data_IF_648551011175
#
_entry.id   IF_648551011175
#
_cell.length_a   1.000
_cell.length_b   1.000
_cell.length_c   1.000
_cell.angle_alpha   90.00
_cell.angle_beta   90.00
_cell.angle_gamma   90.00
#
_symmetry.space_group_name_H-M   'P 1'
#
loop_
_entity.id
_entity.type
_entity.pdbx_description
1 polymer ?
#
# COMPACT_ATOMS: atom_id res chain seq x y z
N UNK A 1 11.77 -97.20 22.60
CA UNK A 1 12.39 -95.93 21.26
C UNK A 1 11.90 -95.25 20.98
N UNK A 2 12.11 -93.62 20.55
CA UNK A 2 11.58 -93.13 19.91
C UNK A 2 10.14 -92.29 19.59
N UNK A 3 10.40 -90.98 20.50
CA UNK A 3 9.79 -89.90 19.76
C UNK A 3 8.89 -90.19 17.86
N UNK A 4 8.38 -89.17 17.55
CA UNK A 4 7.13 -88.53 17.90
C UNK A 4 6.14 -87.56 16.85
N UNK A 5 4.96 -87.17 17.17
CA UNK A 5 4.36 -86.32 17.13
C UNK A 5 3.60 -86.07 15.05
N UNK A 6 2.20 -85.50 15.47
CA UNK A 6 1.89 -84.58 14.44
C UNK A 6 0.93 -84.08 14.97
N UNK A 7 0.70 -82.65 15.18
CA UNK A 7 -0.54 -82.01 15.74
C UNK A 7 -1.07 -81.07 14.95
N UNK A 8 -2.30 -80.49 15.25
CA UNK A 8 -3.15 -79.61 14.78
C UNK A 8 -2.83 -78.09 13.86
N UNK A 9 -3.28 -77.86 12.67
CA UNK A 9 -2.83 -76.44 11.86
C UNK A 9 -3.92 -75.62 12.38
N UNK A 10 -3.60 -74.81 12.93
CA UNK A 10 -4.70 -73.51 13.75
C UNK A 10 -3.99 -72.16 12.99
N UNK A 11 -4.42 -71.87 11.97
CA UNK A 11 -4.31 -70.51 11.42
C UNK A 11 -4.41 -69.23 12.00
N UNK A 12 -2.82 -69.07 11.70
CA UNK A 12 -2.06 -67.93 12.03
C UNK A 12 -2.77 -66.70 11.11
N UNK A 13 -3.52 -65.30 12.09
CA UNK A 13 -3.95 -64.15 11.46
C UNK A 13 -2.96 -63.32 11.08
N UNK A 14 -2.58 -63.13 9.66
CA UNK A 14 -1.79 -62.66 9.38
C UNK A 14 -2.16 -61.00 9.65
N UNK A 15 -1.00 -60.00 10.28
CA UNK A 15 -1.12 -59.19 10.66
C UNK A 15 -1.00 -57.83 9.42
N UNK A 16 -1.66 -57.68 8.53
CA UNK A 16 -1.43 -56.54 8.08
C UNK A 16 -0.70 -55.11 8.08
N UNK A 17 0.33 -54.80 7.76
CA UNK A 17 0.93 -53.65 8.31
C UNK A 17 0.46 -52.46 8.13
N UNK A 18 0.22 -51.32 9.13
CA UNK A 18 -0.37 -50.54 9.14
C UNK A 18 0.67 -49.45 7.92
N UNK A 19 0.02 -48.81 6.94
CA UNK A 19 0.64 -47.95 6.24
C UNK A 19 1.04 -47.02 6.79
N UNK A 20 1.86 -47.06 6.50
CA UNK A 20 3.06 -45.39 7.46
C UNK A 20 2.19 -44.15 6.80
N UNK A 21 2.31 -43.40 7.69
CA UNK A 21 1.49 -42.15 7.42
C UNK A 21 2.60 -41.43 6.74
N UNK A 22 2.89 -41.23 5.83
CA UNK A 22 3.66 -40.20 4.82
C UNK A 22 4.10 -38.65 5.77
N UNK A 23 4.47 -38.42 6.70
CA UNK A 23 5.17 -37.42 6.94
C UNK A 23 5.20 -36.01 5.86
N UNK A 24 4.47 -34.85 5.95
CA UNK A 24 4.39 -33.94 5.19
C UNK A 24 5.90 -34.13 5.02
N UNK A 25 6.26 -33.94 3.66
CA UNK A 25 7.71 -33.50 3.41
C UNK A 25 7.71 -31.60 3.91
N UNK A 26 8.97 -31.41 4.65
CA UNK A 26 9.24 -30.67 5.44
C UNK A 26 9.50 -30.09 3.65
N UNK A 27 8.85 -29.48 3.08
CA UNK A 27 8.71 -28.49 1.74
C UNK A 27 9.50 -27.38 2.76
N UNK A 28 10.44 -26.50 2.34
CA UNK A 28 11.01 -25.53 2.81
C UNK A 28 9.86 -24.40 3.13
N UNK A 29 9.46 -23.99 3.83
CA UNK A 29 8.27 -22.91 3.77
C UNK A 29 8.45 -21.67 3.36
N UNK A 30 8.59 -21.87 2.10
CA UNK A 30 8.96 -20.13 1.47
C UNK A 30 8.47 -18.86 2.43
N UNK A 31 9.54 -18.03 3.03
CA UNK A 31 8.90 -17.04 3.50
C UNK A 31 8.39 -15.50 2.32
N UNK A 32 7.31 -15.18 2.55
CA UNK A 32 6.89 -14.40 2.02
C UNK A 32 6.59 -13.38 2.54
N UNK A 33 6.26 -12.09 1.96
CA UNK A 33 6.00 -10.47 2.53
C UNK A 33 5.18 -9.73 1.83
N UNK A 34 4.22 -9.11 2.41
CA UNK A 34 3.26 -8.05 1.97
C UNK A 34 2.94 -7.19 3.00
N UNK A 35 1.53 -6.71 2.46
CA UNK A 35 1.03 -6.05 3.12
C UNK A 35 -0.27 -6.50 3.75
N UNK A 36 -0.49 -6.45 5.03
CA UNK A 36 -1.65 -7.15 5.63
C UNK A 36 -3.33 -5.81 5.37
N UNK A 37 -3.98 -6.37 4.56
CA UNK A 37 -5.33 -6.42 4.60
C UNK A 37 -6.24 -7.41 5.74
N UNK A 38 -7.11 -6.35 6.89
CA UNK A 38 -7.73 -6.57 7.45
C UNK A 38 -8.83 -7.12 7.23
N UNK A 39 -9.42 -8.57 7.34
CA UNK A 39 -11.09 -8.65 6.75
C UNK A 39 -12.14 -8.64 8.24
N UNK A 40 -13.21 -8.24 7.56
CA UNK A 40 -14.35 -8.08 8.54
C UNK A 40 -14.49 -9.44 9.83
N UNK A 41 -14.10 -10.54 9.45
CA UNK A 41 -14.18 -11.62 10.03
C UNK A 41 -12.88 -11.29 11.38
N UNK A 42 -12.31 -10.84 11.37
CA UNK A 42 -10.99 -10.16 12.07
C UNK A 42 -10.29 -11.37 11.68
N UNK A 43 -9.77 -12.33 10.37
CA UNK A 43 -8.34 -12.48 9.69
C UNK A 43 -8.05 -11.33 8.86
N UNK A 44 -6.58 -11.75 8.72
CA UNK A 44 -6.55 -10.84 7.34
C UNK A 44 -5.69 -11.55 6.45
N UNK A 45 -5.68 -11.15 5.25
CA UNK A 45 -4.82 -11.23 4.17
C UNK A 45 -3.46 -10.31 3.53
N UNK A 46 -2.29 -10.88 3.33
CA UNK A 46 -1.10 -10.62 3.07
C UNK A 46 -1.20 -10.08 1.38
N UNK A 47 -1.78 -8.78 0.97
CA UNK A 47 -1.75 -8.65 -0.21
C UNK A 47 -0.09 -8.43 -1.18
N UNK A 48 0.34 -9.41 -1.94
CA UNK A 48 1.68 -8.82 -2.74
C UNK A 48 1.82 -8.35 -3.42
N UNK A 49 0.76 -8.55 -4.42
CA UNK A 49 0.52 -8.19 -5.68
C UNK A 49 -0.28 -6.73 -5.94
N UNK A 50 0.81 -5.37 -5.84
CA UNK A 50 -0.01 -4.02 -5.79
C UNK A 50 -1.38 -3.69 -5.61
N UNK A 51 -1.43 -4.42 -4.54
CA UNK A 51 -2.85 -4.56 -3.48
C UNK A 51 -4.36 -4.83 -4.06
N UNK A 52 -3.65 -5.72 -4.99
CA UNK A 52 -4.90 -6.59 -5.72
C UNK A 52 -4.68 -7.77 -5.07
N UNK A 53 -6.11 -8.27 -4.83
CA UNK A 53 -6.78 -9.59 -4.07
C UNK A 53 -5.58 -10.86 -5.20
N UNK A 54 -5.34 -11.81 -4.70
CA UNK A 54 -4.79 -13.03 -5.48
C UNK A 54 -5.00 -13.88 -4.35
N UNK A 55 -5.50 -15.43 -5.12
CA UNK A 55 -5.41 -16.70 -4.74
C UNK A 55 -4.14 -16.79 -3.76
N UNK A 56 -2.67 -16.64 -3.97
CA UNK A 56 -2.09 -17.06 -3.68
C UNK A 56 -1.50 -15.81 -2.08
N UNK A 57 -2.40 -14.59 -1.96
CA UNK A 57 -2.21 -14.22 -0.73
C UNK A 57 -2.52 -14.89 0.57
N UNK A 58 -1.75 -15.14 1.54
CA UNK A 58 -1.19 -15.58 2.57
C UNK A 58 -2.47 -15.11 3.62
N UNK A 59 -2.70 -16.11 3.99
CA UNK A 59 -4.05 -15.45 5.19
C UNK A 59 -2.66 -15.72 6.59
N UNK A 60 -4.04 -14.73 7.18
CA UNK A 60 -3.16 -14.29 8.59
C UNK A 60 -4.28 -14.46 9.99
N UNK A 61 -4.30 -15.56 10.77
CA UNK A 61 -5.21 -15.83 11.96
C UNK A 61 -5.48 -14.44 12.52
N UNK A 62 -7.18 -14.60 13.27
CA UNK A 62 -7.26 -13.15 14.48
C UNK A 62 -6.07 -13.24 15.44
N UNK A 63 -5.58 -14.58 15.80
CA UNK A 63 -4.92 -14.76 16.78
C UNK A 63 -3.35 -14.30 16.86
N UNK A 64 -2.95 -14.06 15.60
CA UNK A 64 -1.70 -13.73 15.18
C UNK A 64 -1.59 -12.26 15.34
N UNK A 65 -2.90 -11.70 14.12
CA UNK A 65 -2.99 -10.47 14.86
C UNK A 65 -3.39 -10.01 16.04
N UNK A 66 -4.19 -10.18 16.96
CA UNK A 66 -4.56 -9.79 18.39
C UNK A 66 -3.66 -10.24 18.86
N UNK A 67 -2.10 -10.73 18.74
CA UNK A 67 -1.17 -11.13 19.59
C UNK A 67 -0.08 -10.17 19.24
N UNK A 68 0.40 -10.09 18.01
CA UNK A 68 1.15 -9.11 17.34
C UNK A 68 0.44 -7.43 17.25
N UNK A 69 -1.11 -6.91 17.92
CA UNK A 69 -1.34 -5.79 17.57
C UNK A 69 -1.66 -5.58 16.00
N UNK A 70 -1.29 -6.23 15.29
CA UNK A 70 -1.53 -5.93 13.80
C UNK A 70 -2.40 -4.75 13.06
N UNK A 71 -2.30 -4.44 12.36
CA UNK A 71 -2.87 -3.16 12.46
C UNK A 71 -3.07 -3.34 10.33
N UNK A 72 -4.11 -2.89 9.70
CA UNK A 72 -4.45 -3.00 8.36
C UNK A 72 -2.87 -1.91 7.75
N UNK A 73 -2.47 -1.88 6.32
CA UNK A 73 -1.10 -1.47 6.40
C UNK A 73 0.43 -2.23 7.11
N UNK A 74 0.24 -2.70 7.48
CA UNK A 74 1.14 -3.66 7.96
C UNK A 74 2.20 -4.40 7.44
N UNK A 75 3.52 -4.27 6.92
CA UNK A 75 3.95 -5.07 6.06
C UNK A 75 4.10 -6.46 6.92
N UNK A 76 3.89 -7.18 6.54
CA UNK A 76 4.55 -8.88 7.74
C UNK A 76 5.15 -9.72 6.70
N UNK A 77 6.23 -9.92 7.08
CA UNK A 77 6.68 -11.54 6.85
C UNK A 77 6.88 -12.41 7.40
N UNK A 78 7.01 -13.82 6.58
CA UNK A 78 6.68 -15.41 7.25
C UNK A 78 6.80 -16.43 6.64
N UNK A 79 7.18 -17.78 6.84
CA UNK A 79 6.68 -18.65 6.32
C UNK A 79 5.28 -18.81 6.14
N UNK A 80 5.23 -19.59 4.51
CA UNK A 80 3.98 -19.74 4.54
C UNK A 80 3.43 -21.44 4.00
N UNK A 81 2.24 -21.55 4.55
CA UNK A 81 2.62 -23.19 4.54
C UNK A 81 0.91 -23.31 3.05
N UNK A 82 1.31 -24.54 2.20
CA UNK A 82 -0.73 -24.66 1.69
C UNK A 82 -1.38 -24.79 1.83
N UNK A 83 -2.62 -24.08 1.38
CA UNK A 83 -3.87 -24.36 1.50
C UNK A 83 -4.18 -25.87 2.19
N UNK A 84 -5.06 -25.87 3.24
CA UNK A 84 -5.57 -27.12 3.60
C UNK A 84 -6.84 -27.22 2.73
N UNK A 85 -7.50 -28.85 2.87
CA UNK A 85 -8.89 -29.04 2.14
C UNK A 85 -9.47 -27.91 1.94
N UNK A 86 -10.28 -27.17 3.20
CA UNK A 86 -10.93 -26.45 3.86
C UNK A 86 -10.83 -24.87 3.51
N UNK A 87 -9.33 -24.54 2.96
CA UNK A 87 -9.23 -23.62 2.90
C UNK A 87 -8.85 -22.92 1.68
N UNK A 88 -9.19 -21.45 1.62
CA UNK A 88 -9.01 -21.04 0.03
C UNK A 88 -7.61 -20.46 -0.26
N UNK A 89 -6.76 -20.32 0.87
CA UNK A 89 -5.67 -18.93 0.69
C UNK A 89 -4.54 -20.24 1.22
N UNK A 90 -3.25 -19.73 0.75
CA UNK A 90 -2.28 -20.39 1.68
C UNK A 90 -2.02 -19.47 3.45
N UNK A 91 -1.48 -20.12 3.84
CA UNK A 91 -1.75 -19.25 5.47
C UNK A 91 -0.21 -19.17 5.82
N UNK A 92 0.05 -18.11 6.83
CA UNK A 92 1.50 -17.95 7.61
C UNK A 92 1.38 -18.63 8.78
N UNK A 93 2.35 -19.39 8.69
CA UNK A 93 2.64 -20.26 9.97
C UNK A 93 3.09 -19.30 11.03
N UNK A 94 3.61 -18.51 11.33
CA UNK A 94 4.12 -17.62 12.09
C UNK A 94 4.63 -16.21 11.41
N UNK A 95 4.75 -15.12 11.75
CA UNK A 95 5.50 -13.72 11.52
C UNK A 95 6.74 -13.83 11.98
N UNK A 96 7.45 -13.54 11.09
CA UNK A 96 8.73 -13.52 11.74
C UNK A 96 9.11 -11.75 11.70
N UNK A 97 8.91 -11.34 10.66
CA UNK A 97 9.12 -9.60 11.12
C UNK A 97 7.84 -8.90 10.72
N UNK A 98 7.62 -7.41 11.51
CA UNK A 98 6.55 -6.60 11.20
C UNK A 98 7.14 -4.90 11.12
N UNK A 99 6.84 -4.43 9.66
CA UNK A 99 7.29 -3.79 9.25
C UNK A 99 9.08 -3.41 9.27
N UNK A 100 10.02 -4.19 8.80
CA UNK A 100 11.19 -4.31 9.01
C UNK A 100 11.75 -4.97 10.20
N UNK A 101 10.78 -4.80 11.58
CA UNK A 101 11.46 -5.06 12.98
C UNK A 101 10.80 -6.92 13.10
N UNK A 102 11.86 -7.72 13.94
CA UNK A 102 11.74 -8.33 14.22
C UNK A 102 10.40 -9.04 15.26
N UNK A 103 9.38 -9.63 14.73
CA UNK A 103 7.98 -10.09 15.85
C UNK A 103 8.83 -10.39 17.18
N UNK A 104 9.44 -11.07 17.08
CA UNK A 104 10.23 -11.51 18.81
C UNK A 104 10.48 -10.55 19.47
N UNK A 105 11.01 -9.75 19.41
CA UNK A 105 11.96 -8.61 19.97
C UNK A 105 10.46 -8.00 20.63
N UNK A 106 9.49 -8.38 20.07
CA UNK A 106 8.59 -7.05 20.66
C UNK A 106 8.18 -5.84 19.86
N UNK A 107 7.25 -4.87 19.67
CA UNK A 107 6.70 -3.99 19.13
C UNK A 107 7.58 -2.49 19.80
N UNK A 108 8.28 -1.89 18.92
CA UNK A 108 8.19 -0.36 20.18
C UNK A 108 6.63 0.43 20.33
N UNK A 109 6.48 1.13 21.16
CA UNK A 109 5.15 1.44 22.09
C UNK A 109 4.60 2.71 20.92
N UNK A 110 4.26 2.07 19.23
CA UNK A 110 4.31 3.67 18.20
C UNK A 110 2.92 4.02 18.44
N UNK A 111 2.80 5.19 18.55
CA UNK A 111 1.25 5.60 18.75
C UNK A 111 0.35 5.40 17.50
N UNK A 112 -0.62 5.51 17.73
CA UNK A 112 -1.83 5.51 16.72
C UNK A 112 -1.41 6.92 15.59
N UNK A 113 -1.74 6.39 13.92
CA UNK A 113 -1.33 7.91 13.25
C UNK A 113 -2.42 8.70 13.97
N UNK A 114 -4.06 8.29 14.30
CA UNK A 114 -5.07 9.50 14.73
C UNK A 114 -4.41 10.08 16.18
N UNK A 115 -3.34 9.44 16.99
CA UNK A 115 -2.98 10.18 17.99
C UNK A 115 -2.13 11.37 17.75
N UNK A 116 -0.93 11.48 16.81
CA UNK A 116 -0.32 12.14 16.25
C UNK A 116 -0.66 13.44 16.25
N UNK A 117 0.21 14.55 16.84
CA UNK A 117 -0.38 15.88 16.69
C UNK A 117 -0.52 16.03 15.08
N UNK A 118 -1.52 16.45 14.38
CA UNK A 118 -0.86 17.30 12.93
C UNK A 118 -0.40 18.80 13.42
N UNK A 119 0.61 18.95 12.54
CA UNK A 119 1.02 20.52 12.12
C UNK A 119 1.29 20.81 10.33
N UNK A 120 1.50 22.36 10.03
CA UNK A 120 1.95 22.40 9.44
C UNK A 120 3.44 21.69 8.90
N UNK A 121 3.33 21.48 7.32
CA UNK A 121 4.34 21.60 6.48
C UNK A 121 5.51 22.62 7.08
N UNK A 122 6.92 22.37 7.35
CA UNK A 122 8.07 23.07 7.85
C UNK A 122 8.94 22.73 6.83
N UNK A 123 9.43 21.80 6.53
CA UNK A 123 10.28 21.16 5.16
C UNK A 123 9.85 21.21 4.31
N UNK A 124 10.69 21.43 2.93
CA UNK A 124 10.22 21.93 1.93
C UNK A 124 10.43 20.84 0.93
N UNK A 125 9.78 20.11 -0.22
CA UNK A 125 9.80 18.84 -0.68
C UNK A 125 10.59 19.78 -2.17
N UNK A 126 11.54 18.63 -2.83
CA UNK A 126 12.25 19.54 -4.41
C UNK A 126 10.83 18.92 -5.06
N UNK A 127 10.63 19.87 -5.52
CA UNK A 127 9.61 19.91 -6.36
C UNK A 127 10.12 20.62 -8.09
N UNK A 128 9.43 19.65 -9.21
CA UNK A 128 10.14 20.51 -10.52
C UNK A 128 10.22 22.54 -10.57
N UNK A 129 10.97 22.84 -11.12
CA UNK A 129 10.90 24.19 -11.43
C UNK A 129 10.06 25.28 -11.39
N UNK A 130 8.87 24.96 -12.32
CA UNK A 130 7.67 25.22 -12.80
C UNK A 130 6.59 25.21 -11.14
N UNK A 131 7.19 24.62 -10.32
CA UNK A 131 5.58 24.34 -9.46
C UNK A 131 6.78 25.47 -7.92
N UNK A 132 8.13 25.52 -8.29
CA UNK A 132 8.80 26.18 -7.23
C UNK A 132 8.79 27.45 -6.44
N UNK A 133 7.73 28.46 -7.26
CA UNK A 133 7.82 29.86 -6.81
C UNK A 133 6.33 29.67 -6.93
N UNK A 134 5.34 28.89 -7.74
CA UNK A 134 3.64 28.94 -8.30
C UNK A 134 3.51 28.32 -6.76
N UNK A 135 3.85 26.99 -6.61
CA UNK A 135 3.13 26.31 -5.01
C UNK A 135 4.06 25.52 -4.58
N UNK A 136 4.89 25.72 -3.70
CA UNK A 136 5.97 25.12 -3.18
C UNK A 136 4.99 24.57 -2.28
N UNK A 137 5.49 23.31 -2.08
CA UNK A 137 5.08 22.29 -0.66
C UNK A 137 6.02 21.17 -0.26
N UNK A 138 5.37 20.89 1.33
CA UNK A 138 6.47 20.04 1.97
C UNK A 138 5.85 18.99 2.66
N UNK A 139 6.68 18.62 3.15
CA UNK A 139 6.23 16.98 4.03
C UNK A 139 5.02 17.10 4.89
N UNK A 140 3.76 16.41 4.91
CA UNK A 140 2.55 16.44 5.02
C UNK A 140 1.68 17.30 4.01
N UNK A 141 1.92 17.46 3.07
CA UNK A 141 1.42 18.09 2.41
C UNK A 141 -0.09 17.74 1.43
N UNK A 142 -1.18 18.45 1.46
CA UNK A 142 -2.06 17.67 0.71
C UNK A 142 -2.04 18.85 -1.23
N UNK A 143 -1.58 18.00 -2.00
CA UNK A 143 -1.33 18.64 -3.13
C UNK A 143 -2.71 17.99 -3.86
N UNK A 144 -3.87 19.51 -4.68
CA UNK A 144 -4.20 19.02 -5.52
C UNK A 144 -3.57 19.34 -6.71
N UNK A 145 -3.59 18.16 -7.83
CA UNK A 145 -3.25 19.10 -9.51
C UNK A 145 -4.61 19.27 -9.96
N UNK A 146 -4.71 19.96 -10.42
CA UNK A 146 -6.42 20.51 -11.16
C UNK A 146 -5.87 21.22 -12.70
N UNK A 147 -7.20 21.23 -13.33
CA UNK A 147 -7.01 21.45 -14.32
C UNK A 147 -7.99 20.63 -15.31
N UNK A 148 -8.14 21.48 -16.64
CA UNK A 148 -8.97 20.48 -17.41
C UNK A 148 -8.56 19.55 -17.83
N UNK A 149 -9.51 18.34 -18.88
CA UNK A 149 -8.87 17.14 -19.18
C UNK A 149 -7.84 17.10 -20.16
N UNK A 150 -7.17 16.67 -19.90
CA UNK A 150 -5.85 16.75 -21.04
C UNK A 150 -4.76 17.68 -20.77
N UNK A 151 -4.70 18.68 -19.70
CA UNK A 151 -3.51 19.76 -19.29
C UNK A 151 -2.33 19.08 -18.93
N UNK A 152 -2.49 17.63 -19.08
CA UNK A 152 -1.15 16.61 -18.66
C UNK A 152 -0.88 16.63 -16.95
N UNK A 153 -2.05 16.85 -15.68
CA UNK A 153 -2.03 16.46 -14.78
C UNK A 153 -1.15 15.14 -14.60
N UNK A 154 -1.63 14.29 -15.19
CA UNK A 154 -0.65 13.14 -14.92
C UNK A 154 0.70 13.55 -15.33
N UNK A 155 0.89 13.94 -16.07
CA UNK A 155 2.36 14.42 -16.36
C UNK A 155 3.22 14.95 -15.44
N UNK A 156 2.90 16.18 -14.76
CA UNK A 156 2.92 16.91 -14.05
C UNK A 156 3.13 15.78 -13.01
N UNK A 157 2.47 15.21 -12.60
CA UNK A 157 2.76 13.80 -11.12
C UNK A 157 3.69 13.30 -11.40
N UNK A 158 3.87 12.78 -12.32
CA UNK A 158 5.05 12.22 -12.47
C UNK A 158 6.20 12.20 -12.70
N UNK A 159 6.75 13.65 -13.31
CA UNK A 159 7.47 14.71 -13.22
C UNK A 159 7.96 14.90 -11.89
N UNK A 160 7.13 15.06 -10.84
CA UNK A 160 7.12 15.28 -9.18
C UNK A 160 7.81 14.12 -8.41
N UNK A 161 7.37 12.91 -9.01
CA UNK A 161 7.63 11.70 -8.31
C UNK A 161 8.94 11.36 -8.19
N UNK A 162 9.31 11.84 -9.83
CA UNK A 162 10.77 11.69 -10.77
C UNK A 162 11.72 12.17 -9.98
N UNK A 163 11.38 13.84 -9.51
CA UNK A 163 12.39 14.66 -8.90
C UNK A 163 12.15 14.52 -7.26
N UNK A 164 11.62 13.60 -6.81
CA UNK A 164 11.37 13.63 -5.14
C UNK A 164 12.58 11.97 -5.61
N UNK A 165 11.93 11.44 -6.18
CA UNK A 165 13.31 9.58 -6.65
C UNK A 165 14.46 10.06 -6.44
N UNK A 166 14.41 10.87 -7.48
CA UNK A 166 16.46 12.08 -7.37
C UNK A 166 16.58 12.44 -5.73
N UNK A 167 15.83 13.43 -5.72
CA UNK A 167 16.37 14.59 -4.58
C UNK A 167 16.22 14.49 -3.04
N UNK A 168 15.13 13.26 -2.87
CA UNK A 168 15.01 12.36 -1.52
C UNK A 168 14.67 11.26 -1.58
N UNK A 169 15.90 10.55 -1.85
CA UNK A 169 15.67 8.64 -1.99
C UNK A 169 15.09 7.97 -0.82
N UNK A 170 15.33 9.24 0.82
CA UNK A 170 14.41 8.62 2.22
C UNK A 170 13.20 8.64 2.00
N UNK A 171 12.31 9.72 1.33
CA UNK A 171 10.88 9.20 1.29
C UNK A 171 10.17 8.58 0.46
N UNK A 172 9.70 7.52 1.21
CA UNK A 172 8.71 6.50 0.90
C UNK A 172 8.04 6.75 -0.11
N UNK A 173 8.53 6.11 -1.58
CA UNK A 173 7.28 6.62 -2.65
C UNK A 173 5.47 5.57 -2.80
N UNK A 174 4.74 5.93 -3.32
CA UNK A 174 4.03 4.90 -3.53
C UNK A 174 2.89 5.51 -4.44
N UNK A 175 2.48 4.69 -5.97
CA UNK A 175 1.75 5.58 -6.40
C UNK A 175 0.32 4.55 -6.50
N UNK A 176 -0.91 5.27 -6.60
CA UNK A 176 -2.36 4.90 -6.69
C UNK A 176 -2.85 4.86 -7.67
N UNK A 177 -3.79 3.85 -8.55
CA UNK A 177 -3.85 4.50 -9.73
C UNK A 177 -5.69 4.09 -9.40
N UNK A 178 -6.16 4.72 -9.41
CA UNK A 178 -7.96 4.86 -9.47
C UNK A 178 -8.36 5.31 -10.97
N UNK A 179 -8.70 4.35 -11.45
CA UNK A 179 -9.49 4.55 -12.89
C UNK A 179 -8.34 5.38 -13.86
N UNK A 180 -7.16 4.91 -14.50
CA UNK A 180 -6.53 5.17 -15.59
C UNK A 180 -6.59 4.97 -16.58
N UNK A 181 -6.13 5.20 -17.56
CA UNK A 181 -6.04 4.12 -19.01
C UNK A 181 -5.41 3.04 -19.09
N UNK A 182 -5.47 1.61 -19.24
CA UNK A 182 -5.29 0.86 -19.24
C UNK A 182 -3.74 0.48 -20.27
N UNK A 183 -3.60 1.45 -20.80
CA UNK A 183 -2.40 1.69 -21.27
C UNK A 183 -1.67 2.37 -20.64
N UNK A 184 -1.84 3.80 -19.65
CA UNK A 184 -1.20 4.43 -19.01
C UNK A 184 -0.83 3.87 -17.49
N UNK A 185 -1.53 2.77 -17.29
CA UNK A 185 -1.41 2.16 -16.02
C UNK A 185 0.14 1.07 -16.51
N UNK A 186 -0.01 0.79 -17.44
CA UNK A 186 1.39 0.07 -17.87
C UNK A 186 2.81 0.42 -18.51
N UNK A 187 2.23 2.62 -18.66
CA UNK A 187 3.16 2.75 -18.54
C UNK A 187 3.75 3.14 -16.75
N UNK A 188 2.81 3.44 -16.10
CA UNK A 188 2.89 3.43 -14.56
C UNK A 188 3.68 2.47 -14.35
N UNK A 189 3.35 1.25 -14.46
CA UNK A 189 3.93 -0.47 -14.21
C UNK A 189 5.64 -0.04 -14.23
N UNK A 190 6.35 -0.03 -15.63
CA UNK A 190 7.34 -0.05 -16.19
C UNK A 190 7.99 1.19 -15.58
N UNK A 191 7.88 2.33 -15.87
CA UNK A 191 8.20 3.51 -15.72
C UNK A 191 8.48 3.91 -14.35
N UNK A 192 7.23 3.92 -13.41
CA UNK A 192 7.68 4.29 -11.49
C UNK A 192 8.42 3.26 -11.06
N UNK A 193 9.73 4.20 -10.48
CA UNK A 193 10.42 3.31 -9.61
C UNK A 193 9.67 2.72 -8.03
N UNK A 194 8.70 4.12 -7.69
CA UNK A 194 7.82 3.24 -6.76
C UNK A 194 6.52 2.25 -7.36
N UNK A 195 5.77 1.52 -5.68
CA UNK A 195 5.05 0.47 -5.42
C UNK A 195 4.31 1.71 -6.07
N UNK A 196 3.39 0.81 -7.50
CA UNK A 196 2.26 1.17 -7.94
C UNK A 196 1.58 -0.26 -7.26
N UNK A 197 0.06 0.74 -7.43
CA UNK A 197 -1.04 -0.37 -6.52
C UNK A 197 -2.31 0.43 -7.09
N UNK A 198 -3.52 -0.57 -7.15
CA UNK A 198 -4.48 -0.24 -8.13
C UNK A 198 -4.87 -0.21 -9.59
N UNK A 199 -5.27 -0.06 -10.37
CA UNK A 199 -6.04 -0.29 -11.60
C UNK A 199 -6.70 0.78 -12.79
N UNK A 200 -7.00 0.39 -13.52
CA UNK A 200 -7.59 1.11 -14.35
C UNK A 200 -9.19 1.23 -14.39
N UNK A 201 -9.59 2.27 -15.02
CA UNK A 201 -11.11 2.74 -15.06
C UNK A 201 -11.95 1.41 -15.10
N UNK A 202 -11.77 0.62 -15.80
CA UNK A 202 -12.82 -0.54 -16.01
C UNK A 202 -12.71 -1.65 -15.18
N UNK A 203 -11.76 -1.55 -13.99
CA UNK A 203 -12.22 -1.95 -12.58
C UNK A 203 -13.25 -1.78 -11.57
N UNK A 204 -13.73 -2.72 -10.79
CA UNK A 204 -14.84 -2.25 -9.86
C UNK A 204 -14.00 -1.06 -8.89
N UNK A 205 -15.18 -0.40 -8.58
CA UNK A 205 -14.93 0.80 -7.44
C UNK A 205 -14.61 0.56 -6.48
N UNK A 206 -14.89 -0.54 -5.81
CA UNK A 206 -14.52 -1.07 -5.03
C UNK A 206 -13.31 -1.57 -4.75
N UNK A 207 -12.93 -2.06 -5.45
CA UNK A 207 -11.18 -2.56 -5.27
C UNK A 207 -10.52 -1.60 -5.65
N UNK A 208 -10.67 -0.72 -6.36
CA UNK A 208 -9.87 0.66 -6.98
C UNK A 208 -9.85 1.19 -5.38
N UNK A 209 -11.16 1.83 -4.91
CA UNK A 209 -10.91 2.32 -3.46
C UNK A 209 -10.40 1.60 -2.40
N UNK A 210 -10.82 0.05 -2.35
CA UNK A 210 -9.80 -0.57 -1.28
C UNK A 210 -8.61 -0.69 -1.39
N UNK A 211 -7.77 -0.39 -2.42
CA UNK A 211 -6.08 -0.54 -2.77
C UNK A 211 -5.97 0.88 -2.65
N UNK A 212 -6.48 2.13 -2.77
CA UNK A 212 -6.06 3.01 -2.12
C UNK A 212 -5.96 3.35 -0.87
N UNK A 213 -7.14 2.64 0.14
CA UNK A 213 -7.43 2.67 1.25
C UNK A 213 -5.83 2.00 1.81
N UNK A 214 -6.00 0.76 1.38
CA UNK A 214 -4.83 0.30 1.75
C UNK A 214 -3.39 0.51 1.67
N UNK A 215 -2.93 1.47 0.57
CA UNK A 215 -1.54 2.20 0.11
C UNK A 215 -1.81 3.34 1.33
N UNK A 216 -2.47 3.97 1.76
CA UNK A 216 -2.76 4.92 2.83
C UNK A 216 -2.53 4.01 4.20
N UNK A 217 -3.33 3.32 4.35
CA UNK A 217 -2.73 2.32 5.75
C UNK A 217 -1.31 2.00 5.65
N UNK A 218 -0.60 1.58 4.98
CA UNK A 218 0.58 1.34 5.04
C UNK A 218 1.63 2.38 4.91
N UNK A 219 1.12 3.77 4.28
CA UNK A 219 2.05 5.38 4.56
C UNK A 219 1.98 5.41 6.24
N UNK A 220 0.30 5.46 6.67
CA UNK A 220 0.27 5.52 7.92
C UNK A 220 0.88 5.02 8.94
N UNK A 221 1.46 3.76 8.91
CA UNK A 221 2.38 2.89 9.38
C UNK A 221 4.10 3.22 9.20
N UNK A 222 4.44 3.63 8.05
CA UNK A 222 5.32 4.45 8.19
C UNK A 222 5.48 5.50 9.13
N UNK A 223 4.66 6.35 8.67
CA UNK A 223 4.55 7.71 9.53
C UNK A 223 4.94 7.43 11.51
N UNK A 224 4.37 6.16 11.68
CA UNK A 224 4.27 6.02 13.14
C UNK A 224 5.06 5.33 13.42
N UNK A 225 5.95 4.98 12.63
CA UNK A 225 7.23 4.85 12.56
C UNK A 225 8.60 6.03 12.67
N UNK A 226 8.02 7.06 12.08
CA UNK A 226 8.86 8.55 11.98
C UNK A 226 9.42 8.69 10.54
N UNK A 227 9.23 7.73 9.97
CA UNK A 227 8.98 7.91 8.42
C UNK A 227 8.13 8.72 7.89
N UNK A 228 8.99 9.71 6.44
CA UNK A 228 8.28 10.36 5.31
C UNK A 228 7.62 9.19 4.51
N UNK A 229 6.56 9.54 3.96
CA UNK A 229 5.50 9.13 2.64
C UNK A 229 4.73 9.53 2.45
N UNK A 230 5.00 9.81 0.92
CA UNK A 230 4.37 10.12 -0.45
C UNK A 230 3.79 9.02 -0.91
N UNK A 231 2.37 9.70 -1.24
CA UNK A 231 1.33 8.63 -1.93
C UNK A 231 0.74 9.37 -2.71
N UNK A 232 1.07 9.64 -4.86
CA UNK A 232 0.35 10.13 -5.57
C UNK A 232 -0.60 9.08 -6.06
N UNK A 233 -2.12 9.69 -5.88
CA UNK A 233 -2.80 9.20 -7.10
C UNK A 233 -3.32 9.80 -8.21
N UNK A 234 -3.63 8.75 -8.73
CA UNK A 234 -4.10 9.22 -10.36
C UNK A 234 -5.31 8.44 -10.68
N UNK A 235 -6.44 8.77 -10.53
CA UNK A 235 -6.75 10.38 -9.84
C UNK A 235 -8.28 10.14 -8.65
N UNK A 236 -8.33 10.68 -8.23
CA UNK A 236 -9.28 11.07 -6.94
C UNK A 236 -10.67 10.71 -7.58
N UNK A 237 -10.73 11.26 -8.74
CA UNK A 237 -12.05 11.64 -9.40
C UNK A 237 -13.17 10.15 -9.89
N UNK A 238 -12.24 9.37 -9.91
CA UNK A 238 -13.14 7.74 -9.76
C UNK A 238 -13.06 7.11 -8.74
N UNK A 239 -12.88 7.39 -7.36
CA UNK A 239 -12.44 6.95 -5.90
C UNK A 239 -14.33 7.56 -5.89
N UNK A 240 -15.01 6.69 -4.67
CA UNK A 240 -16.27 6.91 -4.01
C UNK A 240 -16.15 7.97 -3.44
N UNK A 241 -16.67 8.83 -3.43
CA UNK A 241 -16.83 10.84 -2.90
C UNK A 241 -16.44 10.60 -1.37
N UNK A 242 -16.56 9.50 -0.63
CA UNK A 242 -16.61 9.38 1.10
C UNK A 242 -14.87 8.86 1.13
N UNK A 243 -14.74 7.75 0.48
CA UNK A 243 -13.02 7.40 0.35
C UNK A 243 -12.19 8.31 -0.32
N UNK A 244 -12.68 8.68 -1.84
CA UNK A 244 -11.81 10.55 -1.90
C UNK A 244 -11.50 11.39 -1.07
N UNK A 245 -12.30 11.61 -0.41
CA UNK A 245 -12.82 12.77 1.19
C UNK A 245 -11.19 12.40 2.11
N UNK A 246 -11.48 10.79 2.34
CA UNK A 246 -10.65 10.13 3.23
C UNK A 246 -9.56 10.10 3.01
N UNK A 247 -9.19 9.59 1.86
CA UNK A 247 -7.61 9.01 1.51
C UNK A 247 -7.02 10.48 1.59
N UNK A 248 -7.53 11.71 0.85
CA UNK A 248 -7.02 12.38 0.55
C UNK A 248 -6.55 13.40 2.10
N UNK A 249 -7.82 13.43 2.88
CA UNK A 249 -7.64 14.42 4.10
C UNK A 249 -6.88 13.31 5.13
N UNK A 250 -6.32 12.32 4.82
CA UNK A 250 -5.01 11.53 5.73
C UNK A 250 -3.86 12.19 5.93
N UNK A 251 -3.75 13.39 4.38
CA UNK A 251 -2.43 13.75 4.69
C UNK A 251 -1.94 14.66 6.09
N UNK A 252 -0.77 14.84 6.46
CA UNK A 252 -0.68 15.75 7.74
C UNK A 252 0.90 15.52 7.96
N UNK A 253 1.90 16.50 8.46
CA UNK A 253 3.08 16.40 8.80
C UNK A 253 2.37 16.03 10.84
N UNK A 254 3.47 15.23 11.05
CA UNK A 254 2.99 14.96 12.76
C UNK A 254 4.30 15.76 13.41
N UNK A 255 3.86 16.02 14.75
CA UNK A 255 4.54 16.43 15.11
C UNK A 255 5.55 15.59 16.33
N UNK A 256 4.99 14.13 16.48
CA UNK A 256 5.83 13.15 17.19
C UNK A 256 5.75 11.61 15.97
N UNK A 257 5.16 12.08 15.01
CA UNK A 257 6.06 10.97 13.84
C UNK A 257 6.77 11.54 13.10
N UNK A 258 7.04 10.60 11.71
CA UNK A 258 7.30 11.71 10.82
C UNK A 258 6.04 12.18 9.55
N UNK A 259 5.87 12.13 7.92
CA UNK A 259 4.90 13.02 7.68
C UNK A 259 4.14 11.89 6.44
N UNK A 260 3.05 12.34 6.62
CA UNK A 260 2.12 11.78 4.99
C UNK A 260 1.58 12.87 4.24
N UNK A 261 2.66 12.77 3.24
CA UNK A 261 2.01 13.79 1.79
C UNK A 261 1.48 13.05 0.76
N UNK A 262 0.44 13.31 0.04
CA UNK A 262 -0.65 13.13 -0.67
C UNK A 262 -0.87 13.65 -1.85
N UNK A 263 0.18 14.04 -3.25
CA UNK A 263 -0.12 14.27 -4.15
C UNK A 263 -1.14 13.75 -5.30
N UNK A 264 -2.46 14.64 -5.78
CA UNK A 264 -3.63 13.70 -6.29
C UNK A 264 -3.86 14.22 -7.41
N UNK A 265 -4.46 14.08 -8.60
CA UNK A 265 -5.03 14.60 -9.63
C UNK A 265 -6.64 14.42 -9.08
N UNK A 266 -7.18 15.94 -8.96
CA UNK A 266 -8.42 15.90 -8.53
C UNK A 266 -9.74 16.04 -9.72
N UNK A 267 -9.15 16.10 -10.82
CA UNK A 267 -10.01 16.52 -12.13
C UNK A 267 -10.21 17.93 -11.62
N UNK A 268 -12.26 18.05 -12.02
CA UNK A 268 -12.85 19.38 -12.23
C UNK A 268 -12.98 19.38 -10.58
N UNK A 269 -13.12 18.53 -9.48
CA UNK A 269 -13.75 18.58 -8.00
C UNK A 269 -13.39 19.67 -7.36
N UNK A 270 -14.08 20.68 -7.28
CA UNK A 270 -13.83 21.98 -6.29
C UNK A 270 -14.02 21.14 -4.63
N UNK A 271 -14.70 20.44 -4.64
CA UNK A 271 -14.63 19.91 -3.03
C UNK A 271 -13.16 19.11 -2.38
N UNK A 272 -12.99 18.63 -3.47
CA UNK A 272 -11.18 17.89 -3.06
C UNK A 272 -10.56 18.88 -2.62
N UNK A 273 -11.03 19.86 -3.72
CA UNK A 273 -9.81 21.20 -3.59
C UNK A 273 -9.91 22.18 -3.17
N UNK A 274 -10.86 22.18 -1.67
CA UNK A 274 -11.10 22.50 -0.88
C UNK A 274 -10.13 22.32 0.24
N UNK A 275 -10.10 20.31 0.53
CA UNK A 275 -8.87 20.18 1.18
C UNK A 275 -7.71 20.13 1.14
N UNK A 276 -7.32 20.88 -0.12
CA UNK A 276 -5.93 20.72 -0.30
C UNK A 276 -5.16 22.04 0.52
N UNK A 277 -3.48 21.72 1.40
CA UNK A 277 -3.01 22.72 1.86
C UNK A 277 -2.61 23.66 -0.07
N UNK A 278 -2.06 22.72 -0.69
CA UNK A 278 -1.43 23.49 -1.84
C UNK A 278 -2.66 22.87 -2.99
N UNK A 279 -2.91 23.89 -4.42
CA UNK A 279 -3.24 23.57 -5.34
C UNK A 279 -2.38 23.77 -6.24
N UNK A 280 -2.55 23.30 -7.29
CA UNK A 280 -1.67 23.52 -8.80
C UNK A 280 -2.33 23.34 -9.88
N UNK A 281 -2.57 24.63 -10.41
CA UNK A 281 -4.08 24.29 -11.52
C UNK A 281 -3.06 24.42 -12.49
N UNK A 282 -3.72 23.80 -13.76
CA UNK A 282 -2.96 23.67 -14.93
C UNK A 282 -3.89 24.00 -16.12
N UNK A 283 -3.55 25.37 -16.93
CA UNK A 283 -3.83 25.58 -17.90
C UNK A 283 -3.44 25.31 -18.97
N UNK A 284 -3.95 25.09 -20.09
CA UNK A 284 -3.56 24.58 -21.52
C UNK A 284 -2.79 25.82 -22.12
N UNK A 285 -1.70 25.02 -22.26
CA UNK A 285 -0.78 26.37 -23.04
C UNK A 285 -0.60 26.65 -24.44
N UNK A 286 -0.25 27.73 -24.95
CA UNK A 286 -0.11 28.22 -26.18
C UNK A 286 0.41 27.84 -27.14
N UNK A 287 1.76 26.67 -26.94
CA UNK A 287 3.02 25.71 -27.76
C UNK A 287 2.82 24.84 -29.04
N UNK A 288 1.38 24.37 -28.93
CA UNK A 288 0.63 23.52 -29.59
C UNK A 288 1.11 22.11 -29.45
N UNK A 289 2.08 22.07 -28.80
CA UNK A 289 2.77 20.58 -28.07
C UNK A 289 2.20 20.18 -26.95
N UNK A 290 1.79 19.17 -27.04
CA UNK A 290 0.78 18.06 -25.93
C UNK A 290 2.12 17.19 -25.08
N UNK A 291 2.63 17.38 -23.92
CA UNK A 291 1.56 18.33 -22.57
C UNK A 291 2.52 19.93 -22.71
N UNK A 292 1.41 20.78 -22.88
CA UNK A 292 1.84 21.93 -23.13
C UNK A 292 1.12 22.82 -21.67
N UNK A 293 1.42 22.63 -21.09
CA UNK A 293 0.40 23.04 -19.40
C UNK A 293 1.22 23.99 -19.32
N UNK A 294 0.36 25.04 -18.53
CA UNK A 294 1.47 26.29 -17.31
C UNK A 294 0.78 26.10 -16.57
N UNK A 295 1.51 26.16 -15.08
CA UNK A 295 1.11 26.51 -14.28
C UNK A 295 -0.29 27.50 -13.88
N UNK A 296 -1.26 27.91 -13.62
CA UNK A 296 -2.06 28.89 -13.41
C UNK A 296 -1.79 29.76 -12.19
N UNK A 297 -1.96 31.36 -12.52
CA UNK A 297 -1.65 32.18 -11.53
C UNK A 297 -2.36 31.65 -10.24
N UNK A 298 -4.14 30.78 -10.60
CA UNK A 298 -4.66 30.27 -9.38
C UNK A 298 -4.42 29.16 -8.52
N UNK A 299 -2.77 28.74 -8.69
CA UNK A 299 -2.01 27.76 -8.19
C UNK A 299 -1.57 28.56 -6.30
N UNK A 300 -1.33 27.94 -5.58
CA UNK A 300 -0.55 28.48 -4.96
C UNK A 300 -0.45 27.38 -3.08
N UNK A 301 0.10 27.69 -2.50
CA UNK A 301 -0.11 27.18 -1.17
C UNK A 301 -0.27 27.58 0.32
N UNK A 302 -0.92 27.28 1.15
CA UNK A 302 -1.61 27.91 2.08
C UNK A 302 -0.08 27.80 3.27
N UNK A 303 -0.30 28.75 4.11
CA UNK A 303 1.12 28.87 4.76
C UNK A 303 2.35 28.50 4.10
N UNK A 304 2.44 29.05 3.03
CA UNK A 304 3.91 28.96 1.90
C UNK A 304 5.22 29.35 3.07
N UNK A 305 5.11 30.35 3.51
CA UNK A 305 5.84 31.28 4.97
C UNK A 305 6.66 30.33 5.70
N UNK A 306 5.70 29.32 6.00
CA UNK A 306 6.44 27.88 6.91
C UNK A 306 7.31 27.64 6.24
N UNK A 307 7.79 26.99 4.75
CA UNK A 307 8.41 26.38 4.12
C UNK A 307 9.71 27.17 4.11
N UNK A 308 10.66 26.35 5.16
CA UNK A 308 12.14 26.97 5.26
C UNK A 308 13.10 26.83 3.33
#
# INVERSE_FOLDING_TARGET
EDAPAEGPERATRSRRPAAAEESPSEAAEEARTGVLELLPAGGGLVRRAAHVESPDDPYVSPAQIKRLELRAGDEVTGPVRPPRRSERHPALVRIDSVNGADAATGRPGRKRFEELTPIWATERLAVPDELSQAAPFGKGSRVALGGEPGVGASTLLRKILATLAERQPELQQAVVLAGARPEEVTDWRRDSSAAVTGGAFDEPLAELGRAAELAIEQAKRTVEQGGDALVAIDSLAFLPFETARAVFGAARNAQQGGSLTIVAVTGSSQDLRRLATTRVMLDAGSSGRFPGSVVSSASGTTRAELLG
#
